data_IF_074809281341
#
_entry.id   IF_074809281341
#
_cell.length_a   1.000
_cell.length_b   1.000
_cell.length_c   1.000
_cell.angle_alpha   90.00
_cell.angle_beta   90.00
_cell.angle_gamma   90.00
#
_symmetry.space_group_name_H-M   'P 1'
#
loop_
_entity.id
_entity.type
_entity.pdbx_description
1 polymer ?
#
# COMPACT_ATOMS: atom_id res chain seq x y z
N UNK A 1 20.88 -9.27 32.53
CA UNK A 1 20.88 -7.77 32.65
C UNK A 1 20.19 -7.12 33.66
N UNK A 2 21.02 -6.52 34.25
CA UNK A 2 20.18 -5.64 35.63
C UNK A 2 19.72 -4.35 35.82
N UNK A 3 18.87 -3.99 36.13
CA UNK A 3 18.50 -2.31 35.53
C UNK A 3 19.63 -1.35 35.89
N UNK A 4 20.43 -1.37 36.76
CA UNK A 4 21.59 -0.93 37.25
C UNK A 4 22.70 -0.72 35.95
N UNK A 5 22.98 -1.93 35.65
CA UNK A 5 23.63 -2.12 34.33
C UNK A 5 23.58 -1.55 33.17
N UNK A 6 22.16 -0.80 33.05
CA UNK A 6 21.78 -0.34 31.63
C UNK A 6 21.30 1.19 31.90
N UNK A 7 21.43 1.66 32.99
CA UNK A 7 21.25 3.02 33.35
C UNK A 7 22.47 3.88 32.77
N UNK A 8 23.55 3.51 33.04
CA UNK A 8 25.13 4.44 32.83
C UNK A 8 25.25 4.03 31.26
N UNK A 9 25.36 3.39 30.21
CA UNK A 9 25.01 3.84 29.22
C UNK A 9 24.30 4.42 28.13
N UNK A 10 22.78 3.57 29.44
CA UNK A 10 21.59 4.87 28.69
C UNK A 10 21.89 6.29 28.54
N UNK A 11 22.37 6.74 29.95
CA UNK A 11 22.47 8.00 30.01
C UNK A 11 23.66 8.45 29.13
N UNK A 12 24.76 8.33 28.80
CA UNK A 12 25.88 8.41 27.89
C UNK A 12 25.32 8.75 26.68
N UNK A 13 24.37 7.12 26.07
CA UNK A 13 23.46 7.27 24.62
C UNK A 13 22.61 8.71 24.81
N UNK A 14 21.97 9.04 25.97
CA UNK A 14 21.32 10.39 25.64
C UNK A 14 21.91 11.39 25.61
N UNK A 15 22.83 11.52 26.27
CA UNK A 15 24.24 12.62 26.66
C UNK A 15 24.99 13.22 25.34
N UNK A 16 25.42 11.91 24.89
CA UNK A 16 26.08 11.73 22.93
C UNK A 16 24.84 12.74 21.92
N UNK A 17 23.93 12.45 22.40
CA UNK A 17 22.66 13.05 21.56
C UNK A 17 22.05 13.87 21.74
N UNK A 18 22.80 15.04 23.22
CA UNK A 18 22.07 15.47 23.25
C UNK A 18 22.34 17.24 22.81
N UNK A 19 21.70 18.36 22.65
CA UNK A 19 21.80 19.70 22.41
C UNK A 19 22.08 20.36 23.21
N UNK A 20 22.96 21.36 23.10
CA UNK A 20 23.69 22.12 24.40
C UNK A 20 22.78 22.98 25.32
N UNK A 21 21.04 22.35 25.28
CA UNK A 21 20.15 22.90 26.10
C UNK A 21 20.00 21.49 26.89
N UNK A 22 20.63 20.32 26.70
CA UNK A 22 20.33 19.27 27.76
C UNK A 22 18.79 18.24 27.10
N UNK A 23 18.97 18.29 25.72
CA UNK A 23 17.61 17.64 25.19
C UNK A 23 17.81 17.30 23.90
N UNK A 24 17.19 15.99 23.33
CA UNK A 24 17.09 15.22 22.51
C UNK A 24 16.03 15.28 21.46
N UNK A 25 16.15 15.12 19.82
CA UNK A 25 15.10 15.29 19.46
C UNK A 25 14.01 13.76 19.48
N UNK A 26 13.21 14.03 19.27
CA UNK A 26 12.25 12.56 19.64
C UNK A 26 12.48 11.74 18.52
N UNK A 27 13.04 11.66 17.59
CA UNK A 27 13.55 10.80 16.49
C UNK A 27 14.91 9.76 17.20
N UNK A 28 15.61 10.66 17.42
CA UNK A 28 16.89 10.49 18.56
C UNK A 28 16.30 9.90 19.73
N UNK A 29 15.52 10.05 20.39
CA UNK A 29 15.07 9.52 22.39
C UNK A 29 14.58 7.76 21.36
N UNK A 30 14.22 8.19 20.21
CA UNK A 30 13.53 6.96 19.50
C UNK A 30 14.40 5.88 19.72
N UNK A 31 15.40 6.55 18.54
CA UNK A 31 16.56 5.55 18.33
C UNK A 31 17.51 5.15 19.92
N UNK A 32 17.85 5.90 20.16
CA UNK A 32 18.29 5.16 21.91
C UNK A 32 17.13 4.04 22.48
N UNK A 33 15.77 4.65 22.80
CA UNK A 33 14.93 2.95 23.06
C UNK A 33 15.28 1.88 22.43
N UNK A 34 15.29 2.01 20.63
CA UNK A 34 15.52 1.04 19.89
C UNK A 34 16.84 0.40 20.54
N UNK A 35 17.55 1.18 20.42
CA UNK A 35 19.25 0.20 20.62
C UNK A 35 19.26 -0.42 21.94
N UNK A 36 18.60 0.10 22.99
CA UNK A 36 18.42 -0.94 23.89
C UNK A 36 16.83 -1.86 23.96
N UNK A 37 16.99 -2.21 22.91
CA UNK A 37 15.83 -2.85 22.07
C UNK A 37 14.28 -2.83 22.80
N UNK A 38 14.16 -1.73 23.33
CA UNK A 38 12.75 -1.41 23.58
C UNK A 38 11.36 -1.35 22.52
N UNK A 39 11.88 -1.38 21.45
CA UNK A 39 11.07 -1.36 19.95
C UNK A 39 10.96 -2.78 19.79
N UNK A 40 11.61 -3.46 20.26
CA UNK A 40 11.71 -4.99 19.57
C UNK A 40 10.42 -6.20 20.38
N UNK A 41 9.41 -6.27 18.80
CA UNK A 41 8.17 -7.06 18.46
C UNK A 41 7.04 -5.88 19.24
N UNK A 42 6.92 -4.63 19.92
CA UNK A 42 5.70 -3.88 20.02
C UNK A 42 5.63 -3.45 19.43
N UNK A 43 3.84 -3.32 19.75
CA UNK A 43 2.46 -2.88 19.00
C UNK A 43 3.28 -1.06 18.99
N UNK A 44 3.05 -1.08 17.65
CA UNK A 44 3.37 0.74 17.01
C UNK A 44 2.26 1.61 17.58
N UNK A 45 1.21 1.36 17.80
CA UNK A 45 0.16 1.93 17.80
C UNK A 45 0.04 2.08 19.37
N UNK A 46 0.12 1.09 20.05
CA UNK A 46 0.17 1.24 21.53
C UNK A 46 1.16 1.64 22.24
N UNK A 47 2.54 1.75 21.57
CA UNK A 47 3.63 2.16 21.74
C UNK A 47 3.67 4.08 21.41
N UNK A 48 3.12 4.58 20.23
CA UNK A 48 2.95 5.77 19.87
C UNK A 48 1.77 6.78 21.25
N UNK A 49 0.87 5.85 21.32
CA UNK A 49 0.16 6.15 22.31
C UNK A 49 0.38 6.55 23.63
N UNK A 50 1.10 5.53 24.18
CA UNK A 50 1.29 5.39 25.70
C UNK A 50 2.95 5.57 26.06
N UNK A 51 3.80 6.44 24.63
CA UNK A 51 5.04 6.91 24.74
C UNK A 51 5.34 8.02 24.15
N UNK A 52 5.02 8.15 22.96
CA UNK A 52 5.35 9.32 21.71
C UNK A 52 4.16 10.31 22.59
N UNK A 53 2.85 10.48 22.11
CA UNK A 53 1.71 10.63 23.17
C UNK A 53 1.74 11.13 24.48
N UNK A 54 1.94 9.87 25.48
CA UNK A 54 2.06 9.91 26.58
C UNK A 54 3.06 10.96 27.04
N UNK A 55 4.44 10.85 26.67
CA UNK A 55 5.64 11.06 27.92
C UNK A 55 6.31 12.39 26.71
N UNK A 56 6.63 12.38 25.34
CA UNK A 56 7.31 13.33 24.60
C UNK A 56 6.61 14.29 24.64
N UNK A 57 5.11 14.41 24.46
CA UNK A 57 4.66 15.57 23.97
C UNK A 57 5.15 17.11 24.46
N UNK A 58 4.95 17.68 23.47
CA UNK A 58 4.08 17.87 22.06
C UNK A 58 5.15 17.33 20.62
N UNK A 59 4.22 17.20 19.80
CA UNK A 59 5.69 16.95 18.68
C UNK A 59 6.25 17.73 17.88
N UNK A 60 7.37 17.35 17.51
CA UNK A 60 8.24 18.72 17.56
C UNK A 60 8.88 19.50 18.68
N UNK A 61 8.63 18.74 19.56
CA UNK A 61 9.27 19.37 20.99
C UNK A 61 10.53 18.50 21.21
N UNK A 62 11.07 19.22 21.69
CA UNK A 62 12.57 18.43 22.33
C UNK A 62 12.43 17.86 23.31
N UNK A 63 13.17 16.44 23.74
CA UNK A 63 12.82 15.50 24.93
C UNK A 63 14.23 15.76 25.85
N UNK A 64 13.36 16.05 26.89
CA UNK A 64 14.52 16.69 28.16
C UNK A 64 14.88 15.02 29.02
N UNK A 65 15.55 15.30 29.52
CA UNK A 65 16.11 13.93 30.23
C UNK A 65 15.59 13.42 31.12
N UNK A 66 14.50 14.17 31.66
CA UNK A 66 13.47 13.88 32.92
C UNK A 66 12.23 12.78 31.96
N UNK A 67 11.76 13.71 30.75
CA UNK A 67 10.94 13.07 29.65
C UNK A 67 11.18 11.14 29.10
N UNK A 68 12.54 11.59 29.06
CA UNK A 68 12.86 10.44 28.50
C UNK A 68 13.16 9.19 29.56
N UNK A 69 13.48 9.94 30.99
CA UNK A 69 13.55 8.50 31.70
C UNK A 69 12.02 7.87 31.89
N UNK A 70 11.36 8.56 31.45
CA UNK A 70 9.45 8.37 31.73
C UNK A 70 9.10 7.25 30.84
N UNK A 71 9.64 7.47 29.47
CA UNK A 71 9.40 7.14 28.85
C UNK A 71 10.07 6.09 28.69
N UNK A 72 11.87 5.74 28.86
CA UNK A 72 12.08 4.41 29.65
C UNK A 72 11.30 3.49 30.49
N UNK A 73 11.23 4.49 30.89
CA UNK A 73 9.79 3.10 32.13
C UNK A 73 8.98 2.87 31.77
N UNK A 74 8.08 3.64 30.76
CA UNK A 74 6.62 3.21 30.10
C UNK A 74 7.68 1.83 29.32
N UNK A 75 8.34 2.25 28.39
CA UNK A 75 8.55 1.38 27.40
C UNK A 75 9.05 -0.31 27.75
N UNK A 76 10.04 0.07 29.28
CA UNK A 76 9.94 -1.34 29.89
C UNK A 76 8.58 -1.93 30.48
N UNK A 77 7.40 -1.43 30.52
CA UNK A 77 6.45 -1.82 30.84
C UNK A 77 5.49 -2.55 29.58
N UNK A 78 5.67 -2.37 28.75
CA UNK A 78 5.13 -2.74 27.27
C UNK A 78 5.65 -3.93 26.56
N UNK A 79 7.15 -4.23 27.20
CA UNK A 79 7.73 -5.03 26.09
C UNK A 79 7.56 -6.43 27.12
N UNK A 80 5.98 -6.82 27.38
CA UNK A 80 5.73 -8.01 27.71
C UNK A 80 4.31 -8.70 26.85
N UNK A 81 4.81 -7.65 25.60
CA UNK A 81 3.46 -8.29 24.64
C UNK A 81 4.68 -8.92 23.57
N UNK A 82 3.87 -9.97 22.73
CA UNK A 82 4.42 -11.30 21.98
C UNK A 82 4.50 -10.60 20.75
N UNK A 83 5.61 -10.77 20.19
CA UNK A 83 5.90 -10.30 18.36
C UNK A 83 4.73 -10.30 17.56
N UNK A 84 4.17 -10.24 16.91
CA UNK A 84 3.90 -10.26 15.86
C UNK A 84 4.60 -11.49 14.61
N UNK A 85 4.93 -11.96 14.13
CA UNK A 85 5.90 -13.07 13.28
C UNK A 85 6.27 -12.24 12.00
N UNK A 86 6.94 -11.82 11.22
CA UNK A 86 7.82 -10.98 10.26
C UNK A 86 7.83 -12.16 9.04
N UNK A 87 7.36 -11.68 8.03
CA UNK A 87 7.40 -12.74 6.63
C UNK A 87 7.64 -11.39 5.37
N UNK A 88 8.36 -10.94 5.16
CA UNK A 88 8.58 -10.70 3.34
C UNK A 88 8.57 -11.21 2.48
N UNK A 89 7.13 -11.42 2.41
CA UNK A 89 7.06 -11.94 0.86
C UNK A 89 7.83 -12.49 0.08
N UNK A 90 8.12 -13.89 -0.07
CA UNK A 90 9.20 -13.95 -1.30
C UNK A 90 8.86 -13.83 -2.68
N UNK A 91 7.52 -13.44 -2.53
CA UNK A 91 7.01 -13.26 -3.90
C UNK A 91 7.35 -11.68 -4.40
N UNK A 92 8.26 -11.26 -3.66
CA UNK A 92 8.07 -9.85 -4.03
C UNK A 92 9.27 -9.64 -5.00
N UNK A 93 9.06 -9.00 -5.99
CA UNK A 93 10.73 -8.64 -7.19
C UNK A 93 11.57 -7.70 -6.54
N UNK A 94 12.93 -8.60 -5.72
CA UNK A 94 13.85 -8.21 -4.72
C UNK A 94 14.18 -6.70 -5.46
N UNK A 95 14.48 -6.93 -7.05
CA UNK A 95 15.17 -5.61 -7.83
C UNK A 95 14.65 -4.82 -8.38
N UNK A 96 13.05 -4.67 -7.85
CA UNK A 96 12.26 -3.43 -7.99
C UNK A 96 11.87 -2.53 -6.90
N UNK A 97 12.17 -3.63 -5.88
CA UNK A 97 12.08 -2.27 -4.15
C UNK A 97 13.61 -2.28 -4.20
N UNK A 98 14.74 -2.26 -4.86
CA UNK A 98 15.62 -1.96 -4.73
C UNK A 98 16.19 -0.81 -5.32
N UNK A 99 15.47 -0.62 -6.69
CA UNK A 99 15.34 0.18 -7.56
C UNK A 99 15.36 1.64 -6.96
N UNK A 100 13.61 1.24 -6.06
CA UNK A 100 12.93 2.50 -5.73
C UNK A 100 13.80 3.03 -4.28
N UNK A 101 14.30 1.77 -3.52
CA UNK A 101 14.93 2.19 -2.48
C UNK A 101 16.45 3.13 -2.86
N UNK A 102 16.90 2.85 -4.08
CA UNK A 102 18.05 3.58 -4.32
C UNK A 102 17.82 5.01 -4.86
N UNK A 103 16.39 4.46 -5.48
CA UNK A 103 15.62 6.34 -5.86
C UNK A 103 15.44 7.16 -4.91
N UNK A 104 14.79 6.74 -3.83
CA UNK A 104 14.59 7.81 -2.92
C UNK A 104 15.73 8.05 -1.90
N UNK A 105 16.63 6.89 -1.97
CA UNK A 105 17.78 7.68 -1.53
C UNK A 105 18.56 8.72 -1.69
N UNK A 106 18.05 8.71 -3.22
CA UNK A 106 18.70 9.75 -4.04
C UNK A 106 20.62 9.38 -4.64
N UNK A 107 21.06 8.58 -4.03
CA UNK A 107 22.44 7.62 -4.33
C UNK A 107 22.31 6.50 -5.36
N UNK A 108 23.22 6.38 -6.34
CA UNK A 108 22.95 5.02 -7.19
C UNK A 108 24.10 4.43 -6.52
N UNK A 109 24.46 3.17 -5.58
CA UNK A 109 25.53 2.36 -5.14
C UNK A 109 25.01 1.56 -4.57
N UNK A 110 25.83 0.23 -4.22
CA UNK A 110 25.25 -1.15 -3.64
C UNK A 110 25.02 -0.86 -1.71
N UNK A 111 25.88 0.28 -1.47
CA UNK A 111 26.12 0.85 0.13
C UNK A 111 24.56 2.16 0.04
N UNK A 112 23.67 2.44 -0.79
CA UNK A 112 23.27 3.15 -0.41
C UNK A 112 22.28 2.89 0.94
N UNK A 113 21.91 4.39 1.68
CA UNK A 113 21.17 4.37 2.50
C UNK A 113 19.95 5.79 3.23
N UNK A 114 19.11 5.44 3.54
CA UNK A 114 17.98 6.31 3.14
C UNK A 114 18.05 7.01 4.82
N UNK A 115 17.94 8.06 4.39
CA UNK A 115 17.96 8.91 5.87
C UNK A 115 16.52 9.19 6.83
N UNK A 116 16.32 9.00 7.29
CA UNK A 116 14.46 9.27 8.67
C UNK A 116 13.78 10.50 7.81
N UNK A 117 14.42 11.38 7.67
CA UNK A 117 13.94 12.66 6.85
C UNK A 117 13.30 12.03 5.43
N UNK A 118 13.69 11.55 4.73
CA UNK A 118 13.74 10.75 3.26
C UNK A 118 12.83 9.35 3.40
N UNK A 119 12.64 8.81 4.88
CA UNK A 119 12.20 7.84 4.61
C UNK A 119 10.78 8.35 4.65
N UNK A 120 10.25 9.21 6.03
CA UNK A 120 9.05 9.77 5.90
C UNK A 120 8.77 10.21 5.84
N UNK A 121 9.17 11.38 4.40
CA UNK A 121 8.74 11.60 3.25
C UNK A 121 7.47 10.96 2.65
N UNK A 122 8.64 9.58 2.13
CA UNK A 122 8.46 9.03 1.01
C UNK A 122 6.64 8.37 1.54
N UNK A 123 6.71 7.80 2.89
CA UNK A 123 6.00 7.07 3.76
C UNK A 123 4.48 8.17 3.88
N UNK A 124 5.07 9.45 4.03
CA UNK A 124 3.80 10.51 4.47
C UNK A 124 3.19 10.73 3.17
N UNK A 125 3.77 11.13 2.27
CA UNK A 125 3.45 11.32 1.08
C UNK A 125 2.40 10.15 0.49
N UNK A 126 2.68 8.37 0.26
CA UNK A 126 1.74 7.52 -0.04
C UNK A 126 0.57 7.39 0.10
N UNK A 127 -0.35 8.61 0.84
CA UNK A 127 -1.84 8.49 0.77
C UNK A 127 -2.29 7.22 0.84
N UNK A 128 -1.57 6.08 1.62
CA UNK A 128 -2.34 5.11 1.81
C UNK A 128 -3.57 4.96 2.84
N UNK A 129 -4.44 6.07 3.20
CA UNK A 129 -5.26 6.37 3.80
C UNK A 129 -4.85 6.61 5.12
N UNK A 130 -5.83 7.55 6.02
CA UNK A 130 -5.81 8.83 7.05
C UNK A 130 -4.89 7.62 8.32
N UNK A 131 -4.36 6.10 8.53
CA UNK A 131 -3.86 5.80 9.26
C UNK A 131 -2.81 5.36 9.96
N UNK A 132 -1.09 6.15 9.21
CA UNK A 132 -0.22 6.27 9.46
C UNK A 132 -0.46 7.60 10.16
N UNK A 133 -0.40 7.81 11.57
CA UNK A 133 0.83 8.97 11.60
C UNK A 133 2.43 9.30 11.72
N UNK A 134 3.02 10.43 11.41
CA UNK A 134 4.34 10.26 11.28
C UNK A 134 5.30 9.74 12.42
N UNK A 135 4.45 9.99 13.36
CA UNK A 135 5.37 9.57 15.11
C UNK A 135 5.36 7.77 14.69
N UNK A 136 4.01 7.38 14.22
CA UNK A 136 4.38 5.68 13.76
C UNK A 136 5.47 5.29 12.84
N UNK A 137 6.20 6.22 11.89
CA UNK A 137 6.73 6.38 11.17
C UNK A 137 8.45 6.60 11.28
N UNK A 138 8.17 7.70 12.60
CA UNK A 138 9.66 7.15 12.94
C UNK A 138 9.88 6.07 13.95
N UNK A 139 9.01 5.35 14.84
CA UNK A 139 8.93 4.27 15.98
C UNK A 139 9.34 2.77 14.85
N UNK A 140 8.74 3.06 13.83
CA UNK A 140 8.94 2.00 13.15
C UNK A 140 10.49 2.34 12.58
N UNK A 141 10.86 3.11 11.80
CA UNK A 141 12.21 3.74 11.49
C UNK A 141 13.34 3.47 12.74
N UNK A 142 13.39 3.96 13.53
CA UNK A 142 13.91 3.53 14.97
C UNK A 142 14.39 2.14 14.85
N UNK A 143 12.89 1.34 14.99
CA UNK A 143 12.94 -0.27 15.07
C UNK A 143 13.93 -1.41 14.04
N UNK A 144 13.96 -1.02 13.13
CA UNK A 144 14.14 -1.64 11.67
C UNK A 144 15.61 -1.40 11.79
N UNK A 145 16.34 0.10 12.41
CA UNK A 145 17.57 0.60 11.76
C UNK A 145 18.28 -0.35 12.73
N UNK A 146 19.78 -0.51 12.21
CA UNK A 146 21.18 -0.90 13.04
C UNK A 146 21.18 0.01 14.04
N UNK A 147 21.63 -0.81 15.24
CA UNK A 147 21.86 0.48 16.81
C UNK A 147 22.97 0.95 15.81
N UNK A 148 22.88 2.44 17.07
CA UNK A 148 24.31 3.02 16.25
C UNK A 148 24.30 3.71 14.93
N UNK A 149 23.42 3.35 14.11
CA UNK A 149 23.46 4.07 12.77
C UNK A 149 22.32 5.08 12.58
N UNK A 150 22.32 6.05 11.74
CA UNK A 150 20.98 7.16 11.37
C UNK A 150 20.50 6.72 10.63
N UNK A 151 21.07 6.05 9.57
CA UNK A 151 20.27 5.45 8.44
C UNK A 151 19.79 4.36 8.33
N UNK A 152 18.85 3.34 7.24
CA UNK A 152 18.73 2.76 6.87
C UNK A 152 18.60 1.64 5.77
N UNK A 153 19.27 0.34 5.40
CA UNK A 153 19.61 -0.03 4.15
C UNK A 153 18.48 -0.43 3.64
N UNK A 154 18.48 -0.95 2.32
CA UNK A 154 17.66 -1.53 1.67
C UNK A 154 16.38 -3.10 2.82
N UNK A 155 17.44 -3.62 3.07
CA UNK A 155 16.75 -4.87 4.05
C UNK A 155 15.80 -4.43 4.78
N UNK A 156 16.16 -3.26 5.54
CA UNK A 156 15.56 -2.43 6.99
C UNK A 156 14.33 -1.61 6.33
N UNK A 157 14.59 -1.20 4.81
CA UNK A 157 13.54 -0.75 4.41
C UNK A 157 12.54 -1.27 3.55
N UNK A 158 12.93 -2.66 3.74
CA UNK A 158 11.99 -3.33 3.44
C UNK A 158 11.04 -3.97 4.29
N UNK A 159 11.80 -4.11 5.40
CA UNK A 159 11.33 -4.86 6.77
C UNK A 159 10.18 -3.40 7.32
N UNK A 160 10.55 -2.27 7.13
CA UNK A 160 9.81 -1.11 7.72
C UNK A 160 8.48 -1.13 6.90
N UNK A 161 8.87 -1.37 5.38
CA UNK A 161 7.55 -1.73 4.71
C UNK A 161 6.39 -2.39 4.90
N UNK A 162 6.91 -3.48 5.71
CA UNK A 162 6.52 -4.77 5.68
C UNK A 162 5.62 -4.70 7.17
N UNK A 163 6.24 -4.15 8.08
CA UNK A 163 5.47 -3.55 9.01
C UNK A 163 4.82 -2.00 8.91
N UNK A 164 4.85 -0.91 8.38
CA UNK A 164 3.38 -0.55 7.99
C UNK A 164 2.19 -0.66 6.92
N UNK A 165 2.70 -1.79 6.39
CA UNK A 165 1.64 -2.58 5.72
C UNK A 165 0.82 -3.34 6.58
N UNK A 166 1.41 -4.20 7.38
CA UNK A 166 0.79 -4.87 8.57
C UNK A 166 0.11 -4.02 9.49
N UNK A 167 0.65 -2.88 10.01
CA UNK A 167 -0.32 -1.62 10.94
C UNK A 167 -1.44 -0.74 9.86
N UNK A 168 -1.71 -0.62 8.72
CA UNK A 168 -3.19 -0.73 7.87
C UNK A 168 -3.62 -1.46 7.93
N UNK A 169 -3.07 -2.87 7.31
CA UNK A 169 -4.07 -3.95 7.48
C UNK A 169 -3.92 -4.10 5.39
N UNK A 170 -3.09 -3.29 4.70
CA UNK A 170 -2.73 -3.84 3.36
C UNK A 170 -1.69 -4.44 2.96
N UNK A 171 -1.59 -5.28 1.87
CA UNK A 171 -0.40 -6.18 1.73
C UNK A 171 0.86 -5.46 1.06
N UNK A 172 2.07 -6.01 1.64
CA UNK A 172 2.93 -5.64 1.59
C UNK A 172 2.94 -4.83 -0.10
N UNK A 173 2.32 -5.53 -1.33
CA UNK A 173 2.15 -4.99 -2.78
C UNK A 173 1.77 -3.69 -3.26
N UNK A 174 0.87 -3.96 -2.20
CA UNK A 174 -0.21 -2.35 -2.35
C UNK A 174 1.08 -1.24 -1.67
N UNK A 175 1.54 -1.81 -0.73
CA UNK A 175 1.89 -0.25 0.06
C UNK A 175 3.57 0.08 -0.73
N UNK A 176 4.09 -0.86 -1.08
CA UNK A 176 5.27 -0.68 -2.12
C UNK A 176 4.94 -0.07 -3.48
N UNK A 177 4.02 0.03 -4.29
CA UNK A 177 3.12 0.27 -5.34
C UNK A 177 2.90 1.71 -5.14
N UNK A 178 2.04 2.04 -3.87
CA UNK A 178 1.96 3.24 -3.57
C UNK A 178 2.91 4.43 -2.98
N UNK A 179 3.85 4.15 -2.96
CA UNK A 179 5.40 4.68 -2.72
C UNK A 179 6.03 4.87 -4.07
N UNK A 180 6.53 3.78 -4.85
CA UNK A 180 6.98 4.00 -6.09
C UNK A 180 5.64 4.60 -7.28
N UNK A 181 4.77 4.79 -7.01
CA UNK A 181 3.86 6.02 -7.95
C UNK A 181 4.07 7.28 -7.44
N UNK A 182 4.35 7.69 -6.41
CA UNK A 182 4.77 8.63 -5.76
C UNK A 182 6.57 9.37 -6.22
N UNK A 183 7.16 7.75 -6.52
CA UNK A 183 8.84 8.64 -7.18
C UNK A 183 8.34 9.22 -8.32
N UNK A 184 7.32 8.49 -9.05
CA UNK A 184 7.10 9.14 -10.80
C UNK A 184 6.77 10.62 -10.39
N UNK A 185 6.15 11.67 -9.34
CA UNK A 185 5.69 12.91 -9.35
C UNK A 185 6.68 13.73 -9.15
N UNK A 186 7.84 13.46 -8.58
CA UNK A 186 8.82 14.55 -8.23
C UNK A 186 10.05 14.66 -9.45
N UNK A 187 9.53 13.80 -10.40
CA UNK A 187 10.02 14.90 -11.65
C UNK A 187 11.57 13.31 -12.29
N UNK A 188 11.29 12.71 -11.87
CA UNK A 188 12.35 11.65 -11.97
C UNK A 188 11.37 10.52 -12.80
N UNK A 189 11.27 10.82 -14.26
CA UNK A 189 10.61 9.98 -15.52
C UNK A 189 10.73 8.70 -15.32
N UNK A 190 9.88 7.78 -14.41
CA UNK A 190 9.85 6.39 -14.76
C UNK A 190 9.00 6.02 -15.54
N UNK A 191 9.48 6.35 -17.18
CA UNK A 191 8.88 5.77 -18.33
C UNK A 191 8.74 4.11 -18.30
N UNK A 192 9.93 3.72 -17.58
CA UNK A 192 10.39 2.38 -17.40
C UNK A 192 9.84 1.99 -16.16
N UNK A 193 9.92 2.04 -14.90
CA UNK A 193 9.44 1.76 -13.86
C UNK A 193 7.73 1.13 -13.56
N UNK A 194 7.15 2.38 -13.88
CA UNK A 194 5.68 2.09 -13.24
C UNK A 194 5.22 1.23 -14.63
N UNK A 195 5.95 1.43 -15.73
CA UNK A 195 5.57 0.34 -17.06
C UNK A 195 6.01 -1.09 -16.37
N UNK A 196 7.00 -1.16 -15.92
CA UNK A 196 7.95 -2.13 -15.70
C UNK A 196 7.35 -3.08 -14.29
N UNK A 197 6.84 -2.12 -13.10
CA UNK A 197 5.80 -2.66 -12.06
C UNK A 197 4.34 -2.99 -12.40
N UNK A 198 3.82 -2.37 -13.21
CA UNK A 198 3.39 -3.08 -14.18
C UNK A 198 3.11 -4.22 -14.74
N UNK A 199 4.28 -4.43 -15.74
CA UNK A 199 4.86 -5.21 -15.93
C UNK A 199 5.81 -6.61 -15.25
N UNK A 200 5.90 -6.13 -14.22
CA UNK A 200 6.22 -7.36 -13.19
C UNK A 200 5.02 -7.79 -12.27
N UNK A 201 4.33 -6.61 -12.40
CA UNK A 201 2.83 -7.37 -12.03
C UNK A 201 2.26 -7.97 -13.06
N UNK A 202 2.37 -7.83 -14.29
CA UNK A 202 2.77 -8.59 -15.81
C UNK A 202 3.45 -9.52 -15.67
N UNK A 203 4.29 -10.14 -14.56
CA UNK A 203 5.06 -11.33 -15.19
C UNK A 203 4.75 -12.34 -13.90
N UNK A 204 3.92 -11.65 -13.00
CA UNK A 204 3.21 -12.67 -12.24
C UNK A 204 1.42 -12.81 -13.17
N UNK A 205 1.77 -11.49 -13.96
CA UNK A 205 0.71 -12.12 -14.88
C UNK A 205 1.63 -13.18 -15.82
N UNK A 206 1.54 -14.44 -15.77
CA UNK A 206 1.39 -14.91 -17.37
C UNK A 206 0.89 -14.25 -18.21
N UNK A 207 0.73 -13.44 -19.71
CA UNK A 207 -0.24 -13.20 -20.58
C UNK A 207 -0.77 -13.91 -20.08
N UNK A 208 -2.33 -13.35 -20.03
CA UNK A 208 -3.61 -14.27 -20.00
C UNK A 208 -3.51 -14.97 -21.04
N UNK A 209 -3.27 -16.85 -20.87
CA UNK A 209 -1.88 -17.17 -21.99
C UNK A 209 -3.02 -18.10 -23.11
N UNK A 210 -4.12 -17.25 -23.61
CA UNK A 210 -4.87 -17.69 -24.58
C UNK A 210 -5.12 -16.49 -25.45
N UNK A 211 -4.94 -15.97 -26.55
CA UNK A 211 -5.04 -14.86 -27.34
C UNK A 211 -6.91 -14.82 -27.16
N UNK A 212 -7.36 -15.96 -26.76
CA UNK A 212 -8.59 -16.50 -26.42
C UNK A 212 -9.06 -15.50 -25.39
N UNK A 213 -8.93 -15.67 -24.31
CA UNK A 213 -9.13 -15.27 -23.02
C UNK A 213 -9.02 -13.73 -23.20
N UNK A 214 -8.23 -12.81 -23.55
CA UNK A 214 -8.15 -11.37 -24.11
C UNK A 214 -8.98 -10.94 -25.05
N UNK A 215 -9.65 -11.93 -26.35
CA UNK A 215 -11.22 -11.52 -27.03
C UNK A 215 -12.20 -11.89 -25.99
N UNK A 216 -12.26 -12.48 -25.15
CA UNK A 216 -13.52 -13.01 -24.23
C UNK A 216 -13.85 -11.93 -23.07
N UNK A 217 -12.93 -10.97 -22.71
CA UNK A 217 -12.57 -10.40 -22.10
C UNK A 217 -13.19 -9.13 -23.05
N UNK A 218 -12.63 -8.70 -24.44
CA UNK A 218 -13.04 -7.63 -24.70
C UNK A 218 -14.19 -7.49 -25.17
N UNK A 219 -14.96 -9.16 -25.76
CA UNK A 219 -16.35 -9.48 -25.42
C UNK A 219 -17.30 -9.01 -24.75
N UNK A 220 -16.86 -8.97 -23.03
CA UNK A 220 -17.70 -8.78 -22.04
C UNK A 220 -17.73 -6.99 -21.91
N UNK A 221 -16.29 -6.14 -22.24
CA UNK A 221 -16.14 -5.25 -22.50
C UNK A 221 -17.28 -4.41 -23.73
N UNK A 222 -17.15 -4.99 -24.47
CA UNK A 222 -18.21 -4.90 -25.85
C UNK A 222 -19.93 -5.12 -25.40
N UNK A 223 -19.81 -5.80 -24.56
CA UNK A 223 -21.04 -6.31 -24.31
C UNK A 223 -22.35 -5.42 -23.17
N UNK A 224 -20.87 -4.78 -22.31
CA UNK A 224 -21.71 -3.71 -21.33
C UNK A 224 -21.44 -2.50 -22.14
N UNK A 225 -20.61 -2.25 -23.20
CA UNK A 225 -20.75 -0.74 -23.33
C UNK A 225 -22.39 -0.66 -24.09
N UNK A 226 -22.26 -1.72 -25.12
CA UNK A 226 -23.43 -1.88 -25.97
C UNK A 226 -25.14 -1.88 -25.21
N UNK A 227 -24.74 -2.05 -23.99
CA UNK A 227 -25.83 -2.30 -23.10
C UNK A 227 -27.19 -0.79 -22.88
N UNK A 228 -27.69 -0.66 -23.05
CA UNK A 228 -28.85 0.26 -22.88
C UNK A 228 -29.00 0.85 -24.16
N UNK A 229 -28.00 0.55 -25.45
CA UNK A 229 -27.89 1.56 -27.01
C UNK A 229 -29.86 0.90 -27.48
N UNK A 230 -30.37 1.80 -27.79
CA UNK A 230 -31.85 2.15 -28.52
C UNK A 230 -31.35 2.43 -29.76
N UNK A 231 -32.30 1.61 -31.04
CA UNK A 231 -32.42 2.16 -32.42
C UNK A 231 -30.92 1.50 -33.04
N UNK A 232 -30.51 2.14 -34.60
CA UNK A 232 -30.26 1.73 -35.40
C UNK A 232 -28.87 3.02 -35.55
N UNK A 233 -28.67 3.29 -33.99
CA UNK A 233 -26.66 4.00 -33.78
C UNK A 233 -25.91 3.32 -33.42
N UNK A 234 -24.87 3.32 -34.48
CA UNK A 234 -23.70 2.70 -34.17
C UNK A 234 -22.96 2.48 -32.63
N UNK A 235 -23.00 1.69 -31.79
CA UNK A 235 -23.25 1.37 -30.46
C UNK A 235 -21.49 1.88 -30.16
N UNK A 236 -21.41 2.49 -28.52
CA UNK A 236 -20.35 3.26 -28.53
C UNK A 236 -19.07 2.14 -28.19
N UNK A 237 -17.92 2.55 -28.81
CA UNK A 237 -16.71 2.10 -28.30
C UNK A 237 -16.17 1.84 -27.23
N UNK A 238 -16.32 2.61 -26.29
CA UNK A 238 -15.62 2.76 -24.96
C UNK A 238 -16.49 3.05 -23.72
N UNK A 239 -16.59 2.49 -23.05
CA UNK A 239 -17.26 2.40 -21.47
C UNK A 239 -17.21 3.20 -20.87
N UNK A 240 -18.40 4.24 -20.26
CA UNK A 240 -18.59 5.21 -19.19
C UNK A 240 -18.82 4.33 -17.55
N UNK A 241 -18.99 5.47 -16.85
CA UNK A 241 -18.60 5.36 -15.68
C UNK A 241 -19.77 4.38 -15.12
N UNK A 242 -20.94 4.54 -15.53
CA UNK A 242 -22.73 4.00 -15.44
C UNK A 242 -22.29 2.40 -16.05
N UNK A 243 -21.91 1.91 -17.12
CA UNK A 243 -21.53 0.94 -17.44
C UNK A 243 -20.60 0.33 -16.62
N UNK A 244 -19.03 0.83 -16.17
CA UNK A 244 -18.50 0.31 -15.97
C UNK A 244 -18.61 -0.17 -14.00
N UNK A 245 -20.05 0.69 -13.61
CA UNK A 245 -20.38 0.43 -12.20
C UNK A 245 -20.87 -0.76 -12.19
N UNK A 246 -21.78 -0.52 -13.38
CA UNK A 246 -23.01 -2.53 -13.52
C UNK A 246 -22.21 -3.05 -13.87
N UNK A 247 -20.99 -3.61 -14.56
CA UNK A 247 -20.35 -4.05 -14.65
C UNK A 247 -19.63 -4.95 -12.94
N UNK A 248 -19.26 -4.25 -12.36
CA UNK A 248 -18.60 -3.98 -10.86
C UNK A 248 -19.66 -4.75 -9.88
N UNK A 249 -21.24 -4.07 -9.97
CA UNK A 249 -22.00 -5.13 -9.48
C UNK A 249 -22.41 -6.23 -9.91
N UNK A 250 -22.23 -6.22 -11.05
CA UNK A 250 -23.05 -7.42 -11.62
C UNK A 250 -22.32 -8.81 -11.70
N UNK A 251 -21.01 -8.55 -11.51
CA UNK A 251 -19.79 -9.17 -11.61
C UNK A 251 -19.46 -9.80 -10.08
N UNK A 252 -20.20 -8.97 -9.12
CA UNK A 252 -20.16 -9.55 -7.64
C UNK A 252 -18.37 -8.74 -7.07
N UNK A 253 -18.33 -7.96 -8.26
CA UNK A 253 -17.18 -7.35 -7.51
C UNK A 253 -17.13 -5.99 -6.04
N UNK A 254 -18.36 -5.62 -6.22
CA UNK A 254 -18.67 -4.48 -5.53
C UNK A 254 -19.19 -5.83 -3.47
N UNK A 255 -18.77 -5.03 -2.77
CA UNK A 255 -18.57 -5.64 -1.51
C UNK A 255 -18.85 -4.38 -0.60
N UNK A 256 -19.29 -4.63 0.83
CA UNK A 256 -19.08 -3.99 1.83
C UNK A 256 -18.21 -2.76 2.14
N UNK A 257 -16.98 -3.17 1.50
CA UNK A 257 -15.48 -2.26 1.73
C UNK A 257 -15.36 -1.69 0.13
N UNK A 258 -15.54 -2.48 -0.84
CA UNK A 258 -15.29 -2.21 -2.39
C UNK A 258 -16.92 -1.02 -2.95
N UNK A 259 -16.78 -0.05 -2.98
CA UNK A 259 -18.65 0.28 -2.63
C UNK A 259 -18.60 1.12 -4.02
N UNK A 260 -19.54 1.92 -4.51
CA UNK A 260 -19.69 2.63 -5.70
C UNK A 260 -18.85 3.38 -5.32
N UNK A 261 -18.28 4.34 -4.77
CA UNK A 261 -17.56 5.43 -4.40
C UNK A 261 -15.93 5.06 -4.85
N UNK A 262 -15.37 3.60 -4.46
CA UNK A 262 -14.24 3.07 -4.46
C UNK A 262 -14.52 2.64 -6.63
N UNK A 263 -15.56 2.28 -7.33
CA UNK A 263 -15.56 2.21 -8.19
C UNK A 263 -15.60 3.51 -9.15
N UNK A 264 -15.81 4.44 -8.94
CA UNK A 264 -16.44 6.05 -9.68
C UNK A 264 -14.59 6.27 -8.78
N UNK A 265 -13.78 6.59 -7.75
CA UNK A 265 -12.58 6.86 -7.87
C UNK A 265 -11.71 5.80 -8.99
N UNK A 266 -11.86 4.45 -9.18
CA UNK A 266 -11.00 3.97 -9.82
C UNK A 266 -11.45 4.30 -11.63
N UNK A 267 -12.32 4.38 -11.83
CA UNK A 267 -13.02 4.92 -13.42
C UNK A 267 -12.42 6.66 -13.69
N UNK A 268 -12.62 7.26 -12.30
CA UNK A 268 -11.71 8.53 -12.28
C UNK A 268 -10.11 8.57 -12.81
N UNK A 269 -9.56 7.72 -12.03
CA UNK A 269 -7.92 7.31 -12.29
C UNK A 269 -7.87 7.19 -13.31
N UNK A 270 -8.56 6.28 -13.98
CA UNK A 270 -7.58 5.31 -15.18
C UNK A 270 -8.49 5.75 -16.83
N UNK A 271 -9.71 6.80 -16.15
CA UNK A 271 -10.09 7.24 -18.18
C UNK A 271 -9.12 8.81 -18.52
N UNK A 272 -8.70 8.33 -19.48
CA UNK A 272 -7.75 9.82 -20.23
C UNK A 272 -8.44 11.28 -19.40
N UNK A 273 -7.40 12.14 -19.35
CA UNK A 273 -7.39 13.34 -18.72
C UNK A 273 -9.03 13.78 -19.70
N UNK A 274 -9.63 14.51 -19.05
CA UNK A 274 -10.51 15.11 -20.18
C UNK A 274 -11.69 13.97 -20.43
N UNK A 275 -11.38 13.06 -21.06
CA UNK A 275 -12.46 12.21 -21.43
C UNK A 275 -13.70 11.84 -20.35
N UNK A 276 -14.72 11.03 -21.24
CA UNK A 276 -15.80 10.62 -19.92
C UNK A 276 -15.71 9.35 -20.18
N UNK A 277 -14.88 8.52 -20.85
CA UNK A 277 -14.95 6.95 -21.25
C UNK A 277 -13.67 6.54 -21.10
N UNK A 278 -14.03 5.15 -20.43
CA UNK A 278 -12.55 4.15 -20.78
C UNK A 278 -12.24 3.50 -22.54
N UNK A 279 -11.37 3.69 -23.09
CA UNK A 279 -10.82 2.63 -23.90
C UNK A 279 -10.79 1.20 -23.43
N UNK A 280 -10.46 -0.17 -24.02
CA UNK A 280 -10.25 -1.20 -23.63
C UNK A 280 -8.92 -1.23 -22.58
N UNK A 281 -7.99 -0.30 -23.26
CA UNK A 281 -6.68 -0.56 -22.51
C UNK A 281 -6.94 -0.02 -21.10
N UNK A 282 -7.98 0.96 -21.36
CA UNK A 282 -7.61 1.53 -19.42
C UNK A 282 -8.78 0.64 -18.27
N UNK A 283 -9.95 0.05 -19.32
CA UNK A 283 -10.35 -0.66 -18.76
C UNK A 283 -9.59 -2.24 -18.09
N UNK A 284 -8.40 -2.52 -18.81
CA UNK A 284 -7.60 -3.39 -18.21
C UNK A 284 -7.19 -3.22 -17.40
N UNK A 285 -6.54 -1.59 -17.03
CA UNK A 285 -6.08 -0.88 -16.06
C UNK A 285 -6.94 -0.77 -14.51
N UNK A 286 -8.11 -0.58 -14.91
CA UNK A 286 -9.00 -0.29 -13.70
C UNK A 286 -9.60 -1.71 -13.12
N UNK A 287 -9.23 -2.67 -14.31
CA UNK A 287 -9.55 -4.04 -13.54
C UNK A 287 -8.23 -4.40 -12.86
N UNK A 288 -7.46 -3.90 -13.07
CA UNK A 288 -6.31 -4.03 -12.05
C UNK A 288 -5.96 -3.45 -10.97
N UNK A 289 -6.37 -2.09 -10.98
CA UNK A 289 -6.69 -1.31 -9.93
C UNK A 289 -7.96 -2.14 -8.71
N UNK A 290 -8.94 -2.24 -9.37
CA UNK A 290 -9.79 -3.34 -8.50
C UNK A 290 -9.26 -4.04 -7.80
N UNK A 291 -8.29 -5.08 -8.49
CA UNK A 291 -7.58 -6.43 -7.88
C UNK A 291 -6.88 -5.76 -6.91
N UNK A 292 -6.25 -4.95 -7.32
CA UNK A 292 -5.51 -3.92 -5.97
C UNK A 292 -6.30 -3.42 -4.98
N UNK A 293 -7.64 -2.75 -4.93
CA UNK A 293 -8.39 -2.56 -3.87
C UNK A 293 -8.49 -3.78 -3.08
N UNK A 294 -9.09 -4.25 -3.90
CA UNK A 294 -9.90 -5.50 -3.25
C UNK A 294 -9.31 -6.98 -2.57
N UNK A 295 -7.73 -6.65 -2.87
CA UNK A 295 -7.22 -7.78 -2.08
C UNK A 295 -7.05 -8.81 -2.90
N UNK A 296 -7.50 -8.82 -3.98
CA UNK A 296 -7.72 -10.23 -4.94
C UNK A 296 -6.99 -10.38 -5.97
N UNK A 297 -6.07 -11.78 -6.12
CA UNK A 297 -5.79 -12.13 -7.81
C UNK A 297 -6.43 -11.25 -8.38
N UNK A 298 -5.63 -10.33 -9.57
CA UNK A 298 -6.28 -9.81 -11.38
C UNK A 298 -7.16 -11.15 -11.94
N UNK A 299 -6.32 -12.53 -12.23
CA UNK A 299 -7.14 -13.60 -12.25
C UNK A 299 -8.60 -13.87 -12.13
N UNK A 300 -8.87 -13.53 -10.37
CA UNK A 300 -9.97 -13.52 -10.14
C UNK A 300 -10.78 -12.65 -9.94
N UNK A 301 -10.17 -11.48 -10.24
CA UNK A 301 -11.73 -10.64 -11.16
C UNK A 301 -11.53 -10.70 -12.26
N UNK A 302 -10.66 -10.95 -13.58
CA UNK A 302 -10.89 -11.01 -14.67
C UNK A 302 -12.09 -12.41 -14.63
N UNK A 303 -11.35 -13.33 -13.87
CA UNK A 303 -13.13 -14.68 -14.00
C UNK A 303 -14.08 -14.10 -13.28
N UNK A 304 -14.44 -13.37 -12.08
CA UNK A 304 -15.65 -12.84 -11.87
C UNK A 304 -16.55 -11.50 -13.23
N UNK A 305 -15.22 -11.30 -13.84
CA UNK A 305 -16.49 -10.11 -15.00
C UNK A 305 -16.21 -11.67 -16.12
N UNK A 306 -15.67 -12.58 -16.67
CA UNK A 306 -16.02 -13.54 -17.62
C UNK A 306 -17.40 -14.49 -17.13
N UNK A 307 -17.35 -15.18 -15.57
CA UNK A 307 -18.49 -15.76 -15.35
C UNK A 307 -19.91 -15.11 -15.45
N UNK A 308 -19.80 -13.35 -15.59
CA UNK A 308 -20.70 -12.79 -15.28
C UNK A 308 -21.52 -12.85 -17.07
N UNK A 309 -20.66 -13.51 -18.22
CA UNK A 309 -21.16 -13.55 -19.30
C UNK A 309 -22.24 -12.34 -19.76
N UNK A 310 -21.46 -11.38 -19.58
CA UNK A 310 -22.32 -9.75 -19.95
C UNK A 310 -23.50 -9.35 -19.11
N UNK A 311 -24.27 -8.35 -19.22
CA UNK A 311 -25.00 -7.18 -18.56
C UNK A 311 -26.35 -7.84 -18.50
N UNK A 312 -27.05 -8.15 -17.91
CA UNK A 312 -28.63 -8.38 -16.74
C UNK A 312 -29.36 -7.63 -17.04
N UNK A 313 -30.25 -7.81 -17.91
CA UNK A 313 -31.45 -7.01 -17.88
C UNK A 313 -32.90 -7.28 -17.13
N UNK A 314 -32.81 -6.19 -15.89
CA UNK A 314 -33.83 -6.55 -14.67
C UNK A 314 -35.04 -6.41 -15.09
N UNK A 315 -35.46 -6.90 -16.02
CA UNK A 315 -37.13 -6.72 -16.52
C UNK A 315 -37.25 -8.18 -16.00
N UNK A 316 -38.16 -8.41 -14.83
CA UNK A 316 -38.81 -9.65 -14.66
C UNK A 316 -40.20 -8.98 -13.98
N UNK A 317 -40.99 -9.97 -15.18
CA UNK A 317 -41.98 -11.16 -15.10
C UNK A 317 -42.36 -11.73 -16.08
N UNK A 318 -42.96 -13.05 -16.24
CA UNK A 318 -43.62 -13.71 -16.92
C UNK A 318 -42.56 -15.16 -17.38
N UNK A 319 -43.01 -16.54 -16.61
CA UNK A 319 -42.68 -17.85 -16.78
C UNK A 319 -42.74 -17.91 -18.18
N UNK A 320 -42.03 -18.72 -18.77
CA UNK A 320 -42.64 -19.90 -19.60
C UNK A 320 -41.43 -20.71 -20.36
N UNK A 321 -41.45 -21.75 -19.79
CA UNK A 321 -40.77 -23.70 -19.72
C UNK A 321 -40.34 -23.37 -21.61
N UNK A 322 -39.10 -23.29 -21.70
CA UNK A 322 -38.44 -23.82 -23.08
C UNK A 322 -38.28 -25.51 -23.27
N UNK A 323 -39.57 -25.73 -23.69
CA UNK A 323 -40.07 -27.19 -24.63
C UNK A 323 -39.12 -27.58 -25.54
N UNK A 324 -37.90 -28.16 -25.66
CA UNK A 324 -37.48 -28.47 -27.11
C UNK A 324 -38.84 -29.54 -27.53
N UNK A 325 -38.71 -28.73 -28.79
CA UNK A 325 -39.39 -29.44 -29.84
C UNK A 325 -38.43 -29.85 -30.78
N UNK A 326 -38.10 -31.07 -30.46
CA UNK A 326 -37.26 -32.12 -32.18
C UNK A 326 -38.21 -32.19 -33.27
N UNK A 327 -38.26 -31.87 -34.48
CA UNK A 327 -38.74 -31.85 -34.96
C UNK A 327 -38.76 -33.28 -35.95
N UNK A 328 -39.90 -33.94 -36.01
CA UNK A 328 -39.97 -35.43 -37.23
C UNK A 328 -41.08 -35.35 -38.43
#
# INVERSE_FOLDING_TARGET
MTFESILDPLEEAFSANASSDGTVSQLDALCILADFGLLKSVDVSLFVNKIVEGEMRPAGTKVSRESFGRCFAAALRLRRSKATGFVIPRTFPQQRLKELFTTLAGSSGETSQMSAATFKQAVSEASLGRKITPAAIDVIFANVRKPGNSNITFEQFAHAISLLSAQIGVTFDKFAHAISLLSAQIGVTFDKVATTMLEAHASVLKPVSSSSRNKELRGVFLAFVAFGAKGDAEPPKNMDGVHFAKLCRECGIMDAQFTSISVDIIFTKCKPKGARRLEYKDFLQALSLVSIEKSIPYETVVEYVLRSGGPKSNNVTGTTEFRFRTAH
#
